data_IF_164980864301
#
_entry.id   IF_164980864301
#
_cell.length_a   1.000
_cell.length_b   1.000
_cell.length_c   1.000
_cell.angle_alpha   90.00
_cell.angle_beta   90.00
_cell.angle_gamma   90.00
#
_symmetry.space_group_name_H-M   'P 1'
#
loop_
_entity.id
_entity.type
_entity.pdbx_description
1 polymer ?
#
# COMPACT_ATOMS: atom_id res chain seq x y z
N UNK A 1 1.53 -8.97 -9.38
CA UNK A 1 1.51 -8.21 -8.71
C UNK A 1 2.56 -7.23 -9.45
N UNK A 2 3.88 -6.91 -9.02
CA UNK A 2 5.23 -6.09 -9.25
C UNK A 2 5.28 -6.15 -11.42
N UNK A 3 4.85 -7.46 -11.80
CA UNK A 3 5.75 -7.02 -13.71
C UNK A 3 7.19 -7.20 -13.41
N UNK A 4 7.24 -7.89 -12.39
CA UNK A 4 8.83 -8.27 -13.12
C UNK A 4 9.34 -9.59 -12.70
N UNK A 5 10.00 -10.01 -13.69
CA UNK A 5 10.50 -12.08 -13.87
C UNK A 5 11.31 -12.09 -12.73
N UNK A 6 11.69 -13.47 -12.51
CA UNK A 6 12.53 -13.89 -11.33
C UNK A 6 13.66 -13.43 -11.71
N UNK A 7 13.96 -13.31 -12.69
CA UNK A 7 15.70 -12.95 -13.77
C UNK A 7 16.12 -11.37 -13.18
N UNK A 8 15.10 -11.01 -13.41
CA UNK A 8 15.35 -9.53 -12.79
C UNK A 8 15.58 -8.91 -11.65
N UNK A 9 14.58 -9.53 -10.26
CA UNK A 9 15.10 -9.61 -9.04
C UNK A 9 16.22 -10.51 -8.56
N UNK A 10 16.32 -11.12 -9.34
CA UNK A 10 17.30 -11.90 -7.50
C UNK A 10 18.69 -11.56 -7.43
N UNK A 11 18.52 -11.89 -6.31
CA UNK A 11 20.37 -11.59 -6.33
C UNK A 11 20.20 -9.65 -6.00
N UNK A 12 19.31 -8.82 -6.48
CA UNK A 12 19.40 -7.11 -6.41
C UNK A 12 18.46 -6.54 -4.69
N UNK A 13 19.12 -5.79 -4.28
CA UNK A 13 18.79 -5.10 -2.87
C UNK A 13 17.36 -4.38 -3.39
N UNK A 14 16.62 -5.16 -2.33
CA UNK A 14 14.58 -3.85 -3.11
C UNK A 14 15.05 -2.62 -2.48
N UNK A 15 15.65 -2.46 -1.39
CA UNK A 15 15.98 -0.85 -0.87
C UNK A 15 17.16 0.03 -1.80
N UNK A 16 16.76 -0.68 -3.32
CA UNK A 16 17.61 0.21 -3.89
C UNK A 16 16.23 1.24 -4.73
N UNK A 17 15.06 1.02 -4.31
CA UNK A 17 14.42 1.27 -4.95
C UNK A 17 13.23 1.01 -6.05
N UNK A 18 13.48 0.00 -6.16
CA UNK A 18 13.14 -0.91 -7.54
C UNK A 18 11.82 -0.59 -7.73
N UNK A 19 10.69 -1.04 -6.07
CA UNK A 19 9.66 -1.13 -6.21
C UNK A 19 9.03 -0.16 -5.56
N UNK A 20 10.14 1.61 -4.80
CA UNK A 20 9.44 1.86 -4.10
C UNK A 20 9.08 3.15 -4.75
N UNK A 21 8.67 4.09 -4.48
CA UNK A 21 8.02 5.64 -5.19
C UNK A 21 9.05 6.30 -4.47
N UNK A 22 9.17 7.57 -4.66
CA UNK A 22 10.39 8.54 -4.79
C UNK A 22 10.59 8.25 -3.04
N UNK A 23 9.89 9.34 -2.83
CA UNK A 23 9.59 9.40 -1.24
C UNK A 23 9.08 8.13 -0.30
N UNK A 24 8.59 6.96 -0.93
CA UNK A 24 9.08 5.88 0.03
C UNK A 24 10.25 5.14 0.40
N UNK A 25 11.52 5.53 -0.38
CA UNK A 25 12.48 4.47 -0.11
C UNK A 25 13.03 4.58 1.49
N UNK A 26 13.20 5.82 2.24
CA UNK A 26 13.52 5.46 3.49
C UNK A 26 12.02 4.75 4.29
N UNK A 27 11.04 4.62 3.81
CA UNK A 27 10.19 3.75 4.38
C UNK A 27 10.08 2.24 4.42
N UNK A 28 10.83 2.03 3.18
CA UNK A 28 11.15 0.58 2.78
C UNK A 28 12.15 0.14 3.89
N UNK A 29 13.12 0.80 4.08
CA UNK A 29 14.44 0.47 4.80
C UNK A 29 14.60 0.38 5.69
N UNK A 30 13.52 1.19 6.32
CA UNK A 30 13.18 0.88 7.54
C UNK A 30 11.73 -0.15 8.23
N UNK A 31 11.23 -0.62 6.93
CA UNK A 31 10.56 -1.71 7.27
C UNK A 31 11.43 -2.96 6.89
N UNK A 32 12.17 -3.11 6.35
CA UNK A 32 13.34 -4.30 6.31
C UNK A 32 14.14 -4.42 7.61
N UNK A 33 14.39 -3.40 8.00
CA UNK A 33 15.01 -3.20 9.93
C UNK A 33 14.07 -4.12 10.95
N UNK A 34 12.28 -3.59 10.75
CA UNK A 34 11.44 -3.73 11.75
C UNK A 34 11.10 -5.31 11.60
N UNK A 35 11.00 -6.02 10.43
CA UNK A 35 10.89 -7.41 9.53
C UNK A 35 12.05 -8.55 10.11
N UNK A 36 12.79 -7.91 10.39
CA UNK A 36 14.25 -8.41 10.77
C UNK A 36 14.00 -8.71 12.47
N UNK A 37 13.40 -7.54 13.33
CA UNK A 37 13.36 -7.43 15.12
C UNK A 37 11.56 -8.35 15.27
N UNK A 38 10.89 -8.46 14.13
CA UNK A 38 9.69 -9.30 14.22
C UNK A 38 8.55 -8.58 13.18
N UNK A 39 7.37 -9.48 13.74
CA UNK A 39 6.17 -8.96 12.91
C UNK A 39 5.71 -7.76 12.87
N UNK A 40 5.62 -7.41 11.33
CA UNK A 40 5.25 -5.98 10.42
C UNK A 40 3.39 -6.63 9.46
N UNK A 41 2.76 -5.14 10.02
CA UNK A 41 1.81 -5.65 9.05
C UNK A 41 2.13 -3.70 8.70
N UNK A 42 1.68 -3.11 7.46
CA UNK A 42 1.06 -1.78 7.37
C UNK A 42 0.99 -1.56 5.48
N UNK A 43 0.07 -0.77 5.70
CA UNK A 43 -0.53 -0.47 4.22
C UNK A 43 0.36 1.09 3.70
N UNK A 44 0.66 0.75 2.88
CA UNK A 44 1.70 1.57 1.92
C UNK A 44 1.26 1.82 0.56
N UNK A 45 1.70 2.60 -0.75
CA UNK A 45 1.89 2.77 -1.97
C UNK A 45 3.49 1.99 -2.30
N UNK A 46 3.24 1.31 -3.08
CA UNK A 46 4.40 0.45 -4.49
C UNK A 46 4.02 0.70 -5.93
N UNK A 47 5.43 0.57 -6.19
CA UNK A 47 5.08 0.50 -7.86
C UNK A 47 5.68 -0.47 -8.63
N UNK A 48 4.44 -0.56 -9.62
CA UNK A 48 5.28 -1.55 -10.55
C UNK A 48 6.39 -1.13 -11.35
N UNK A 49 6.54 -1.90 -12.64
CA UNK A 49 7.88 -2.37 -13.37
C UNK A 49 7.50 -1.15 -14.18
N UNK A 50 6.45 -1.35 -14.61
CA UNK A 50 5.93 -0.02 -15.68
C UNK A 50 5.46 1.22 -14.96
N UNK A 51 5.87 1.23 -13.85
CA UNK A 51 5.54 3.21 -12.72
C UNK A 51 4.65 2.95 -12.15
N UNK A 52 3.58 2.24 -12.19
CA UNK A 52 2.29 2.32 -12.12
C UNK A 52 2.31 2.52 -10.59
N UNK A 53 1.61 3.07 -9.81
CA UNK A 53 1.38 3.31 -8.01
C UNK A 53 0.08 2.20 -7.93
N UNK A 54 0.13 2.02 -6.89
CA UNK A 54 -0.35 0.91 -6.04
C UNK A 54 -0.68 0.88 -4.55
N UNK A 55 -1.97 0.31 -4.24
CA UNK A 55 -1.69 0.14 -2.73
C UNK A 55 -1.55 -1.08 -2.44
N UNK A 56 -0.61 -1.64 -1.68
CA UNK A 56 -0.61 -2.54 -0.33
C UNK A 56 -0.80 -2.39 0.53
N UNK A 57 -0.87 -3.60 1.06
CA UNK A 57 -0.56 -4.80 2.34
C UNK A 57 0.61 -5.54 2.35
N UNK A 58 1.58 -5.25 3.48
CA UNK A 58 3.21 -5.27 3.57
C UNK A 58 2.43 -6.02 4.90
N UNK A 59 2.83 -7.75 4.58
CA UNK A 59 3.27 -8.41 5.88
C UNK A 59 4.27 -8.95 5.85
N UNK A 60 5.21 -8.97 6.82
CA UNK A 60 6.38 -9.52 6.85
C UNK A 60 6.80 -9.81 8.10
N UNK A 61 7.32 -10.99 8.01
CA UNK A 61 8.44 -12.01 9.51
C UNK A 61 9.59 -12.25 8.89
N UNK A 62 10.37 -11.97 10.06
CA UNK A 62 11.69 -12.34 10.22
C UNK A 62 11.93 -13.95 9.90
N UNK A 63 12.84 -14.35 9.28
CA UNK A 63 13.51 -16.30 8.97
C UNK A 63 14.47 -16.21 10.03
N UNK A 64 14.16 -17.23 10.90
CA UNK A 64 14.87 -17.58 12.07
C UNK A 64 15.68 -18.81 11.50
N UNK A 65 17.03 -19.04 11.65
CA UNK A 65 17.64 -20.22 11.85
C UNK A 65 18.59 -20.33 12.88
N UNK A 66 18.41 -21.18 13.83
CA UNK A 66 19.49 -21.34 14.91
C UNK A 66 19.14 -20.53 15.90
N UNK A 67 17.95 -19.39 16.20
CA UNK A 67 17.84 -18.49 16.92
C UNK A 67 18.25 -17.22 16.39
N UNK A 68 18.46 -16.93 15.02
CA UNK A 68 19.34 -15.95 14.32
C UNK A 68 18.49 -15.62 13.23
N UNK A 69 17.76 -14.68 12.96
CA UNK A 69 16.97 -13.75 11.70
C UNK A 69 18.22 -13.81 10.69
N UNK A 70 18.12 -14.77 9.50
CA UNK A 70 18.56 -14.67 8.21
C UNK A 70 18.05 -13.85 7.47
N UNK A 71 17.23 -13.28 7.53
CA UNK A 71 16.48 -12.50 6.71
C UNK A 71 15.06 -12.46 6.63
N UNK A 72 13.86 -11.55 5.72
CA UNK A 72 12.67 -11.41 5.85
C UNK A 72 11.94 -11.98 4.93
N UNK A 73 10.96 -12.82 5.17
CA UNK A 73 9.57 -12.97 4.41
C UNK A 73 8.53 -11.80 4.37
N UNK A 74 8.27 -11.26 2.96
CA UNK A 74 8.04 -10.55 2.82
C UNK A 74 6.08 -11.08 2.03
N UNK A 75 5.37 -10.39 2.23
CA UNK A 75 3.95 -10.49 1.56
C UNK A 75 3.53 -9.69 1.04
N UNK A 76 3.29 -8.81 -0.58
CA UNK A 76 2.49 -7.52 -0.53
C UNK A 76 1.05 -8.23 -1.31
N UNK A 77 -0.21 -7.97 -0.72
CA UNK A 77 -1.37 -8.03 -1.27
C UNK A 77 -1.43 -6.64 -1.88
N UNK A 78 -2.01 -6.73 -3.27
CA UNK A 78 -2.50 -5.86 -3.58
C UNK A 78 -4.12 -5.00 -3.17
N UNK A 79 -4.58 -3.99 -2.92
CA UNK A 79 -5.76 -3.82 -2.59
C UNK A 79 -6.31 -2.68 -3.03
N UNK A 80 -5.62 -2.69 -4.22
CA UNK A 80 -6.50 -1.24 -5.11
C UNK A 80 -8.05 -1.59 -5.03
N UNK A 81 -8.55 -2.25 -5.72
CA UNK A 81 -9.75 -2.71 -6.28
C UNK A 81 -10.34 -2.53 -4.11
N UNK A 82 -10.07 -2.87 -3.48
CA UNK A 82 -10.59 -2.84 -2.18
C UNK A 82 -10.83 -1.41 -1.82
N UNK A 83 -9.73 -0.28 -2.30
CA UNK A 83 -9.69 1.04 -1.68
C UNK A 83 -10.76 1.48 -3.01
N UNK A 84 -10.76 0.99 -4.29
CA UNK A 84 -11.51 1.34 -5.08
C UNK A 84 -13.07 1.28 -4.86
N UNK A 85 -13.44 -0.02 -4.33
CA UNK A 85 -14.96 0.14 -3.87
C UNK A 85 -15.40 0.62 -2.35
N UNK A 86 -14.39 1.02 -1.44
CA UNK A 86 -14.33 1.38 -0.23
C UNK A 86 -14.56 3.29 -0.68
N UNK A 87 -13.77 3.40 -1.64
CA UNK A 87 -14.05 5.10 -2.10
C UNK A 87 -15.55 5.14 -2.67
N UNK A 88 -15.97 4.23 -3.56
CA UNK A 88 -17.35 4.25 -4.39
C UNK A 88 -18.57 4.54 -2.94
N UNK A 89 -18.45 3.52 -2.45
CA UNK A 89 -19.16 3.12 -1.30
C UNK A 89 -19.28 4.45 -0.74
N UNK A 90 -18.47 4.84 -0.14
CA UNK A 90 -18.54 6.90 0.71
C UNK A 90 -18.91 7.83 0.36
N UNK A 91 -18.28 7.75 -1.35
CA UNK A 91 -19.30 8.57 -2.25
C UNK A 91 -21.21 8.15 -2.31
N UNK A 92 -21.05 7.29 -2.68
CA UNK A 92 -22.95 7.01 -3.07
C UNK A 92 -23.69 7.22 -1.31
N UNK A 93 -22.55 6.90 -0.30
CA UNK A 93 -23.33 7.24 1.20
C UNK A 93 -23.56 8.81 1.36
N UNK A 94 -22.15 9.68 0.91
CA UNK A 94 -22.83 10.93 0.99
C UNK A 94 -23.89 11.55 0.23
N UNK A 95 -23.78 10.92 -1.23
CA UNK A 95 -24.64 11.40 -1.81
C UNK A 95 -26.22 11.02 -1.50
N UNK A 96 -26.60 9.84 -0.98
CA UNK A 96 -27.81 9.35 -0.26
C UNK A 96 -28.04 9.92 0.67
N UNK A 97 -26.85 10.72 1.60
CA UNK A 97 -27.42 11.21 2.98
C UNK A 97 -27.79 12.72 2.49
N UNK A 98 -26.94 13.12 1.73
CA UNK A 98 -27.84 14.83 1.16
C UNK A 98 -28.82 14.74 -0.05
N UNK A 99 -29.34 13.72 -0.53
CA UNK A 99 -30.67 13.55 -0.87
C UNK A 99 -31.82 13.53 0.08
N UNK A 100 -31.48 13.15 0.91
CA UNK A 100 -32.27 12.55 2.16
C UNK A 100 -32.46 13.65 3.24
N UNK A 101 -31.29 15.07 3.18
CA UNK A 101 -31.59 15.79 3.96
C UNK A 101 -32.03 17.01 3.44
N UNK A 102 -32.31 17.94 4.13
CA UNK A 102 -32.18 19.77 3.82
C UNK A 102 -31.52 20.32 3.63
N UNK A 103 -30.37 19.99 2.73
CA UNK A 103 -29.12 20.23 2.29
C UNK A 103 -29.09 20.81 1.13
N UNK A 104 -28.67 22.06 0.62
CA UNK A 104 -28.68 22.47 -0.22
C UNK A 104 -27.46 21.86 -1.27
N UNK A 105 -27.67 21.89 -2.48
CA UNK A 105 -26.76 21.44 -4.04
C UNK A 105 -24.88 22.61 -3.41
N UNK A 106 -25.42 23.76 -2.71
CA UNK A 106 -23.55 24.15 -2.34
C UNK A 106 -23.44 23.60 -1.11
N UNK A 107 -24.24 23.25 -0.24
CA UNK A 107 -23.70 22.72 0.80
C UNK A 107 -23.19 21.31 0.84
N UNK A 108 -23.78 20.42 -0.74
CA UNK A 108 -22.95 18.97 -0.87
C UNK A 108 -21.68 18.86 -1.50
N UNK A 109 -21.64 19.93 -2.63
CA UNK A 109 -20.42 20.23 -3.44
C UNK A 109 -18.93 19.84 -2.26
N UNK A 110 -18.85 20.58 -1.67
CA UNK A 110 -17.41 20.47 -0.49
C UNK A 110 -17.29 19.06 0.04
N UNK A 111 -18.99 18.48 0.62
CA UNK A 111 -18.32 17.04 0.99
C UNK A 111 -18.07 15.70 0.00
N UNK A 112 -18.21 15.63 -0.94
CA UNK A 112 -18.15 15.10 -2.31
C UNK A 112 -16.77 15.18 -3.14
N UNK A 113 -16.35 16.72 -2.78
CA UNK A 113 -14.76 16.84 -3.30
C UNK A 113 -14.24 17.19 -2.26
N UNK A 114 -12.77 16.10 -1.82
CA UNK A 114 -11.98 16.42 -0.55
C UNK A 114 -10.50 16.88 -1.83
N UNK A 115 -10.33 17.78 -1.79
CA UNK A 115 -8.90 18.19 -2.62
C UNK A 115 -7.72 17.57 -1.67
#
# INVERSE_FOLDING_TARGET
VFGYTLKEIRGRNIDEGMIYPADKIKEGKRFTQKALDGFLEYETIRKKKDGTLFSVIISASPVMIDKKPQGTVVLYRDITERKQSEQQNTILYNISKAANSDISLNQLYPLIHKE
#
